data_IF_246756298872
#
_entry.id   IF_246756298872
#
_cell.length_a   1.000
_cell.length_b   1.000
_cell.length_c   1.000
_cell.angle_alpha   90.00
_cell.angle_beta   90.00
_cell.angle_gamma   90.00
#
_symmetry.space_group_name_H-M   'P 1'
#
loop_
_entity.id
_entity.type
_entity.pdbx_description
1 polymer ?
#
# COMPACT_ATOMS: atom_id res chain seq x y z
N UNK A 1 -17.74 -22.45 -42.68
CA UNK A 1 -18.40 -22.84 -41.31
C UNK A 1 -18.21 -23.96 -40.40
N UNK A 2 -16.97 -24.46 -40.75
CA UNK A 2 -15.77 -25.33 -39.14
C UNK A 2 -15.63 -24.45 -38.33
N UNK A 3 -15.22 -23.37 -38.80
CA UNK A 3 -14.35 -22.46 -37.39
C UNK A 3 -15.66 -21.88 -36.46
N UNK A 4 -16.75 -21.25 -37.13
CA UNK A 4 -18.05 -20.92 -36.14
C UNK A 4 -18.34 -22.09 -35.02
N UNK A 5 -18.34 -23.23 -35.49
CA UNK A 5 -19.02 -24.19 -34.47
C UNK A 5 -17.50 -24.10 -33.27
N UNK A 6 -16.54 -23.91 -33.87
CA UNK A 6 -15.35 -24.06 -32.40
C UNK A 6 -15.67 -22.37 -31.24
N UNK A 7 -16.00 -21.51 -32.02
CA UNK A 7 -16.08 -20.21 -31.20
C UNK A 7 -17.16 -20.36 -30.53
N UNK A 8 -18.96 -21.33 -30.81
CA UNK A 8 -19.67 -21.30 -30.12
C UNK A 8 -19.23 -22.37 -29.24
N UNK A 9 -18.71 -23.28 -29.06
CA UNK A 9 -18.27 -24.53 -28.49
C UNK A 9 -17.06 -23.44 -27.23
N UNK A 10 -16.24 -22.86 -27.43
CA UNK A 10 -15.40 -22.06 -26.57
C UNK A 10 -16.67 -20.64 -25.53
N UNK A 11 -17.36 -20.29 -26.24
CA UNK A 11 -18.31 -19.20 -25.37
C UNK A 11 -18.88 -20.08 -24.34
N UNK A 12 -19.64 -21.20 -24.75
CA UNK A 12 -20.34 -22.17 -24.14
C UNK A 12 -19.12 -22.77 -22.71
N UNK A 13 -17.84 -23.05 -22.71
CA UNK A 13 -17.24 -23.32 -22.15
C UNK A 13 -16.98 -22.14 -21.04
N UNK A 14 -16.97 -20.99 -21.69
CA UNK A 14 -17.26 -19.62 -20.47
C UNK A 14 -17.66 -19.36 -19.63
N UNK A 15 -19.40 -19.89 -20.47
CA UNK A 15 -20.53 -19.23 -19.39
C UNK A 15 -20.43 -20.48 -18.26
N UNK A 16 -19.61 -21.93 -18.12
CA UNK A 16 -20.04 -22.44 -16.89
C UNK A 16 -19.06 -22.15 -15.91
N UNK A 17 -18.22 -21.32 -15.94
CA UNK A 17 -16.55 -20.80 -14.89
C UNK A 17 -17.68 -19.50 -13.91
N UNK A 18 -18.56 -19.04 -14.85
CA UNK A 18 -19.41 -18.05 -13.97
C UNK A 18 -20.41 -17.88 -13.13
N UNK A 19 -20.82 -19.31 -12.94
CA UNK A 19 -22.17 -19.96 -12.31
C UNK A 19 -21.92 -20.79 -10.78
N UNK A 20 -20.48 -20.64 -10.56
CA UNK A 20 -19.68 -20.90 -9.29
C UNK A 20 -20.79 -20.09 -8.26
N UNK A 21 -22.07 -20.16 -7.68
CA UNK A 21 -22.86 -19.44 -6.76
C UNK A 21 -21.72 -19.00 -5.95
N UNK A 22 -21.29 -17.56 -6.14
CA UNK A 22 -21.24 -16.51 -5.11
C UNK A 22 -22.43 -17.14 -3.70
N UNK A 23 -22.17 -18.04 -3.00
CA UNK A 23 -22.83 -18.44 -2.22
C UNK A 23 -22.74 -17.27 -0.94
N UNK A 24 -23.24 -16.58 -0.49
CA UNK A 24 -23.40 -15.64 0.50
C UNK A 24 -23.16 -16.66 2.23
N UNK A 25 -21.97 -16.29 2.97
CA UNK A 25 -22.14 -17.85 3.33
C UNK A 25 -23.32 -17.70 4.76
N UNK A 26 -23.83 -18.74 4.82
CA UNK A 26 -25.05 -18.98 5.78
C UNK A 26 -24.92 -19.45 7.14
N UNK A 27 -23.93 -19.82 7.38
CA UNK A 27 -22.96 -20.47 8.52
C UNK A 27 -22.04 -19.71 9.21
N UNK A 28 -21.89 -19.62 10.29
CA UNK A 28 -20.01 -19.19 11.02
C UNK A 28 -19.38 -19.50 10.64
N UNK A 29 -18.92 -21.13 10.20
CA UNK A 29 -18.23 -21.60 9.47
C UNK A 29 -17.66 -21.74 8.20
N UNK A 30 -19.05 -21.52 7.51
CA UNK A 30 -18.52 -21.35 5.82
C UNK A 30 -17.96 -19.49 6.00
N UNK A 31 -18.14 -18.73 6.23
CA UNK A 31 -17.94 -17.60 6.86
C UNK A 31 -16.16 -17.87 6.68
N UNK A 32 -16.00 -18.11 7.87
CA UNK A 32 -14.50 -18.48 8.53
C UNK A 32 -13.67 -18.84 7.32
N UNK A 33 -14.27 -19.90 6.74
CA UNK A 33 -13.54 -20.48 6.16
C UNK A 33 -13.12 -19.96 4.17
N UNK A 34 -14.21 -19.29 3.75
CA UNK A 34 -14.32 -17.95 3.03
C UNK A 34 -13.09 -17.02 3.12
N UNK A 35 -12.87 -16.38 4.29
CA UNK A 35 -12.46 -15.74 5.12
C UNK A 35 -10.50 -16.15 4.82
N UNK A 36 -10.60 -17.54 5.19
CA UNK A 36 -9.22 -18.03 5.26
C UNK A 36 -8.87 -17.55 4.03
N UNK A 37 -9.79 -18.39 2.75
CA UNK A 37 -9.30 -18.41 1.67
C UNK A 37 -9.26 -17.08 1.02
N UNK A 38 -9.73 -15.98 1.45
CA UNK A 38 -9.33 -14.92 0.84
C UNK A 38 -8.25 -14.00 1.37
N UNK A 39 -8.08 -13.98 2.54
CA UNK A 39 -6.75 -14.09 2.85
C UNK A 39 -5.20 -14.40 2.69
N UNK A 40 -5.59 -16.02 2.05
CA UNK A 40 -4.47 -16.64 1.35
C UNK A 40 -4.31 -15.98 0.26
N UNK A 41 -5.64 -15.58 -0.35
CA UNK A 41 -5.22 -15.38 -2.26
C UNK A 41 -5.10 -13.91 -2.01
N UNK A 42 -5.19 -12.96 -1.30
CA UNK A 42 -4.48 -11.59 -0.70
C UNK A 42 -2.98 -11.68 -0.27
N UNK A 43 -2.46 -12.94 0.05
CA UNK A 43 -1.06 -12.77 0.98
C UNK A 43 -1.21 -12.15 2.01
N UNK A 44 -2.25 -12.31 2.45
CA UNK A 44 -2.16 -11.52 3.88
C UNK A 44 -1.68 -12.54 5.17
N UNK A 45 -1.39 -12.16 5.91
CA UNK A 45 -0.77 -12.53 7.51
C UNK A 45 -1.41 -13.14 8.18
N UNK A 46 -1.04 -14.59 8.68
CA UNK A 46 -1.66 -15.25 9.64
C UNK A 46 -2.32 -14.13 10.94
N UNK A 47 -1.75 -13.10 10.96
CA UNK A 47 -2.60 -12.44 12.15
C UNK A 47 -3.54 -11.42 11.44
N UNK A 48 -3.41 -10.97 10.50
CA UNK A 48 -4.82 -10.33 9.76
C UNK A 48 -5.61 -11.05 9.48
N UNK A 49 -5.71 -12.72 9.06
CA UNK A 49 -6.81 -13.74 9.18
C UNK A 49 -7.34 -13.71 11.08
N UNK A 50 -6.28 -13.80 11.83
CA UNK A 50 -6.99 -14.07 13.23
C UNK A 50 -7.59 -12.41 13.41
N UNK A 51 -6.99 -11.46 13.27
CA UNK A 51 -7.51 -10.10 13.26
C UNK A 51 -9.05 -10.37 12.45
N UNK A 52 -9.24 -10.76 11.50
CA UNK A 52 -10.41 -10.64 10.72
C UNK A 52 -11.73 -11.19 11.04
N UNK A 53 -10.87 -12.58 11.05
CA UNK A 53 -12.08 -13.47 12.06
C UNK A 53 -12.66 -13.13 13.58
N UNK A 54 -11.74 -12.51 14.35
CA UNK A 54 -12.25 -12.06 15.30
C UNK A 54 -13.05 -11.42 15.23
N UNK A 55 -12.91 -9.91 14.44
CA UNK A 55 -13.77 -8.87 14.20
C UNK A 55 -15.31 -9.84 13.34
N UNK A 56 -15.25 -10.39 12.72
CA UNK A 56 -16.27 -11.48 12.28
C UNK A 56 -17.16 -12.03 13.16
N UNK A 57 -16.19 -12.78 14.21
CA UNK A 57 -17.06 -13.09 15.52
C UNK A 57 -17.51 -12.10 15.94
N UNK A 58 -16.68 -11.03 16.71
CA UNK A 58 -17.53 -10.12 17.55
C UNK A 58 -19.07 -9.47 17.14
N UNK A 59 -18.81 -9.58 15.64
CA UNK A 59 -20.13 -8.77 14.47
C UNK A 59 -20.93 -9.86 15.18
N UNK A 60 -21.07 -11.21 14.88
CA UNK A 60 -22.15 -12.17 14.92
C UNK A 60 -22.54 -11.90 16.27
N UNK A 61 -21.56 -12.15 17.17
CA UNK A 61 -22.35 -11.78 18.92
C UNK A 61 -22.97 -10.66 19.32
N UNK A 62 -22.60 -9.77 18.43
CA UNK A 62 -23.59 -8.31 18.44
C UNK A 62 -25.06 -8.74 17.91
N UNK A 63 -24.68 -9.34 17.54
CA UNK A 63 -26.32 -9.40 16.36
C UNK A 63 -26.25 -9.50 15.15
N UNK A 64 -25.39 -9.16 14.19
CA UNK A 64 -24.95 -9.15 13.27
C UNK A 64 -25.35 -10.03 12.46
N UNK A 65 -26.37 -10.30 11.28
CA UNK A 65 -26.39 -11.14 10.49
C UNK A 65 -24.97 -11.89 9.75
N UNK A 66 -24.46 -13.10 9.74
CA UNK A 66 -23.25 -13.93 9.56
C UNK A 66 -23.11 -13.12 8.08
N UNK A 67 -24.29 -13.37 7.17
CA UNK A 67 -23.62 -12.70 5.97
C UNK A 67 -23.13 -11.26 5.91
N UNK A 68 -23.84 -10.18 6.45
CA UNK A 68 -23.78 -9.19 6.74
C UNK A 68 -21.63 -8.65 7.67
N UNK A 69 -22.11 -9.77 8.55
CA UNK A 69 -20.37 -9.27 9.31
C UNK A 69 -19.83 -9.87 8.01
N UNK A 70 -19.61 -10.81 7.78
CA UNK A 70 -19.01 -11.83 6.41
C UNK A 70 -18.78 -10.61 5.26
N UNK A 71 -19.83 -10.20 4.73
CA UNK A 71 -19.61 -9.04 4.00
C UNK A 71 -18.30 -8.01 3.95
N UNK A 72 -18.88 -7.43 5.46
CA UNK A 72 -18.20 -6.12 6.08
C UNK A 72 -16.63 -6.08 6.02
N UNK A 73 -16.30 -7.65 6.69
CA UNK A 73 -15.12 -8.04 7.00
C UNK A 73 -14.15 -8.21 5.45
N UNK A 74 -15.24 -8.81 4.73
CA UNK A 74 -14.34 -8.75 3.20
C UNK A 74 -13.85 -7.77 2.49
N UNK A 75 -15.42 -6.56 2.58
CA UNK A 75 -14.97 -5.68 1.99
C UNK A 75 -13.89 -4.48 2.89
N UNK A 76 -13.63 -4.86 3.92
CA UNK A 76 -12.38 -4.51 4.77
C UNK A 76 -11.29 -4.58 4.08
N UNK A 77 -10.77 -6.37 4.25
CA UNK A 77 -9.69 -6.46 3.66
C UNK A 77 -9.47 -6.64 2.57
N UNK A 78 -10.79 -6.29 1.46
CA UNK A 78 -10.15 -6.16 0.01
C UNK A 78 -9.63 -4.72 -0.30
N UNK A 79 -10.72 -3.59 1.17
CA UNK A 79 -10.25 -2.29 0.79
C UNK A 79 -8.72 -2.15 1.36
N UNK A 80 -7.97 -3.13 2.17
CA UNK A 80 -6.23 -2.83 2.27
C UNK A 80 -6.43 -2.71 4.11
N UNK A 81 -7.41 -2.60 4.77
CA UNK A 81 -7.34 -2.86 6.31
C UNK A 81 -6.67 -4.22 6.68
N UNK A 82 -5.86 -3.82 7.49
CA UNK A 82 -4.81 -4.88 8.28
C UNK A 82 -5.42 -5.24 9.58
N UNK A 83 -4.54 -6.25 9.97
CA UNK A 83 -4.89 -6.72 11.04
C UNK A 83 -5.46 -5.48 12.51
N UNK A 84 -4.58 -4.23 12.59
CA UNK A 84 -4.79 -3.36 13.62
C UNK A 84 -6.21 -2.27 13.65
N UNK A 85 -6.60 -2.49 11.80
CA UNK A 85 -7.81 -2.10 11.92
C UNK A 85 -9.01 -2.89 12.32
N UNK A 86 -8.90 -4.13 11.73
CA UNK A 86 -9.60 -5.46 12.13
C UNK A 86 -9.90 -5.17 13.55
N UNK A 87 -9.00 -5.23 14.49
CA UNK A 87 -9.43 -5.18 15.93
C UNK A 87 -9.61 -4.04 16.19
N UNK A 88 -9.48 -2.70 15.69
CA UNK A 88 -10.33 -1.08 16.04
C UNK A 88 -11.94 -1.68 15.68
N UNK A 89 -11.93 -2.50 15.17
CA UNK A 89 -13.29 -2.72 14.46
C UNK A 89 -13.91 -3.69 15.10
N UNK A 90 -13.19 -4.96 15.72
CA UNK A 90 -13.99 -5.35 16.60
C UNK A 90 -14.65 -4.51 17.73
N UNK A 91 -13.12 -3.75 18.32
CA UNK A 91 -13.91 -3.11 19.47
C UNK A 91 -14.38 -1.90 19.58
N UNK A 92 -14.63 -1.02 18.32
CA UNK A 92 -16.36 -0.49 17.76
C UNK A 92 -17.55 -1.15 18.26
N UNK A 93 -17.32 -2.41 17.30
CA UNK A 93 -18.70 -3.11 17.46
C UNK A 93 -18.95 -3.84 18.60
N UNK A 94 -18.02 -4.32 19.58
CA UNK A 94 -18.10 -4.87 20.60
C UNK A 94 -18.62 -3.91 21.84
N UNK A 95 -18.32 -2.05 22.24
CA UNK A 95 -18.53 -1.11 22.70
C UNK A 95 -20.20 -1.08 22.72
N UNK A 96 -20.17 -0.88 21.25
CA UNK A 96 -21.43 -0.07 20.97
C UNK A 96 -22.75 -1.68 21.69
N UNK A 97 -22.29 -2.69 20.86
CA UNK A 97 -23.42 -3.90 21.38
C UNK A 97 -23.54 -3.79 22.90
N UNK A 98 -22.21 -3.68 23.77
CA UNK A 98 -22.14 -3.58 25.18
C UNK A 98 -22.84 -2.29 25.72
N UNK A 99 -23.02 -0.99 24.97
CA UNK A 99 -23.70 0.02 25.55
C UNK A 99 -25.18 -0.11 24.92
N UNK A 100 -25.47 -1.54 24.61
CA UNK A 100 -27.13 -1.65 24.55
C UNK A 100 -27.45 -0.78 22.56
N UNK A 101 -26.84 -1.00 22.13
CA UNK A 101 -27.33 -0.61 20.23
C UNK A 101 -27.36 -1.95 19.62
N UNK A 102 -28.41 -1.07 18.97
CA UNK A 102 -28.78 -2.21 17.98
C UNK A 102 -28.20 -3.10 17.02
N UNK A 103 -28.19 -4.58 16.85
CA UNK A 103 -27.44 -5.09 15.46
C UNK A 103 -27.02 -4.14 13.90
N UNK A 104 -28.49 -3.82 13.93
CA UNK A 104 -28.68 -2.75 12.79
C UNK A 104 -27.76 -1.23 13.21
N UNK A 105 -27.60 -0.41 14.12
CA UNK A 105 -26.75 0.31 14.54
C UNK A 105 -25.49 -0.29 14.45
N UNK A 106 -24.82 -1.39 15.14
CA UNK A 106 -23.42 -1.38 15.12
C UNK A 106 -22.56 -2.47 13.82
N UNK A 107 -23.93 -2.47 12.84
CA UNK A 107 -23.34 -2.94 11.52
C UNK A 107 -23.10 -1.20 10.74
N UNK A 108 -23.94 -0.46 11.03
CA UNK A 108 -23.92 0.60 10.24
C UNK A 108 -22.77 1.82 10.53
N UNK A 109 -22.39 1.32 12.02
CA UNK A 109 -20.97 1.65 12.64
C UNK A 109 -19.35 1.29 11.86
N UNK A 110 -20.10 -0.43 11.83
CA UNK A 110 -18.96 -0.98 11.08
C UNK A 110 -18.80 -0.74 9.81
N UNK A 111 -19.61 -0.23 9.09
CA UNK A 111 -19.90 -0.61 7.52
C UNK A 111 -19.26 0.86 7.70
N UNK A 112 -19.22 2.24 7.98
CA UNK A 112 -18.93 3.65 8.63
C UNK A 112 -17.35 3.68 8.65
N UNK A 113 -17.16 2.99 9.28
CA UNK A 113 -15.63 2.78 9.77
C UNK A 113 -14.75 2.25 8.63
N UNK A 114 -15.08 1.13 8.07
CA UNK A 114 -14.47 0.70 6.59
C UNK A 114 -14.67 1.78 5.46
N UNK A 115 -15.32 2.12 5.45
CA UNK A 115 -15.73 2.93 4.44
C UNK A 115 -14.42 4.50 4.49
N UNK A 116 -14.70 4.88 5.81
CA UNK A 116 -13.50 5.90 6.10
C UNK A 116 -12.22 5.57 6.08
N UNK A 117 -11.65 4.18 6.53
CA UNK A 117 -10.70 3.65 6.20
C UNK A 117 -10.12 3.49 5.31
N UNK A 118 -10.73 3.06 4.28
CA UNK A 118 -10.73 2.88 2.66
C UNK A 118 -10.48 4.23 2.08
N UNK A 119 -11.02 4.80 2.21
CA UNK A 119 -11.24 6.30 1.94
C UNK A 119 -9.72 6.79 1.74
N UNK A 120 -9.20 6.96 3.53
CA UNK A 120 -8.25 7.28 4.01
C UNK A 120 -6.58 6.65 3.21
N UNK A 121 -6.50 5.27 3.14
CA UNK A 121 -5.77 4.43 2.01
C UNK A 121 -5.57 5.06 0.63
N UNK A 122 -6.93 5.01 -0.02
CA UNK A 122 -6.96 5.50 -1.45
C UNK A 122 -6.01 6.69 -1.36
N UNK A 123 -6.56 7.78 -0.63
CA UNK A 123 -6.11 9.29 -0.25
C UNK A 123 -4.55 9.49 -0.27
N UNK A 124 -4.09 8.16 0.52
CA UNK A 124 -2.58 8.22 0.65
C UNK A 124 -1.74 8.17 0.32
N UNK A 125 -2.26 6.89 -0.56
CA UNK A 125 -1.88 6.56 -1.88
C UNK A 125 -1.61 7.32 -3.28
N UNK A 126 -2.68 8.65 -3.55
CA UNK A 126 -2.87 9.07 -4.79
C UNK A 126 -1.57 10.28 -4.24
N UNK A 127 -1.89 10.90 -2.96
CA UNK A 127 -0.70 12.00 -2.14
C UNK A 127 0.98 11.32 -2.47
N UNK A 128 1.07 9.65 -2.02
CA UNK A 128 2.46 9.66 -2.21
C UNK A 128 3.26 9.49 -3.98
N UNK A 129 1.89 9.11 -4.88
CA UNK A 129 1.80 9.22 -6.34
C UNK A 129 2.45 10.66 -6.88
N UNK A 130 1.28 11.45 -5.84
CA UNK A 130 2.25 13.07 -6.71
C UNK A 130 2.94 13.74 -6.04
N UNK A 131 3.66 12.99 -4.91
CA UNK A 131 4.75 13.33 -4.29
C UNK A 131 6.56 12.95 -5.15
N UNK A 132 6.08 11.80 -5.68
CA UNK A 132 6.89 10.85 -6.42
C UNK A 132 7.39 11.47 -7.46
N UNK A 133 6.13 12.14 -8.40
CA UNK A 133 6.10 12.91 -9.34
C UNK A 133 7.05 14.27 -9.28
N UNK A 134 6.92 14.59 -8.26
CA UNK A 134 7.29 16.03 -7.96
C UNK A 134 8.47 15.90 -7.89
N UNK A 135 8.93 15.00 -7.19
CA UNK A 135 11.01 14.81 -7.37
C UNK A 135 10.99 14.01 -8.65
N UNK A 136 10.32 13.27 -9.36
CA UNK A 136 11.10 13.23 -10.47
C UNK A 136 11.02 14.64 -11.80
N UNK A 137 9.90 15.64 -11.63
CA UNK A 137 10.39 16.59 -12.36
C UNK A 137 11.44 17.40 -11.81
N UNK A 138 11.55 17.50 -10.22
CA UNK A 138 12.74 18.32 -9.56
C UNK A 138 13.91 17.63 -10.17
N UNK A 139 14.28 16.56 -10.23
CA UNK A 139 15.65 15.79 -10.80
C UNK A 139 15.83 16.04 -12.21
N UNK A 140 14.85 16.07 -13.24
CA UNK A 140 15.03 16.66 -14.19
C UNK A 140 15.14 17.73 -14.51
N UNK A 141 14.38 18.70 -14.10
CA UNK A 141 14.88 20.01 -13.73
C UNK A 141 16.49 20.07 -13.37
N UNK A 142 16.85 19.71 -12.39
CA UNK A 142 18.10 19.76 -11.86
C UNK A 142 19.48 19.19 -13.00
N UNK A 143 19.07 17.65 -13.43
CA UNK A 143 19.65 17.44 -14.95
C UNK A 143 19.86 18.64 -15.90
N UNK A 144 18.99 19.30 -16.33
CA UNK A 144 19.30 19.99 -17.33
C UNK A 144 20.16 21.60 -17.03
N UNK A 145 20.01 21.69 -15.42
CA UNK A 145 21.02 22.83 -15.27
C UNK A 145 22.24 22.31 -14.49
N UNK A 146 22.59 21.53 -14.98
CA UNK A 146 23.62 20.28 -15.00
C UNK A 146 24.52 20.59 -16.43
N UNK A 147 23.30 20.63 -17.26
CA UNK A 147 24.22 20.56 -18.55
C UNK A 147 24.40 21.76 -19.02
N UNK A 148 23.84 22.42 -18.69
CA UNK A 148 23.95 24.14 -19.15
C UNK A 148 25.03 24.48 -18.50
N UNK A 149 25.78 23.98 -17.55
CA UNK A 149 26.80 24.66 -16.65
C UNK A 149 28.31 24.29 -17.42
N UNK A 150 28.27 23.56 -18.44
CA UNK A 150 29.56 22.46 -18.39
C UNK A 150 30.08 22.93 -20.02
N UNK A 151 29.80 23.65 -20.84
CA UNK A 151 30.05 24.63 -21.91
C UNK A 151 30.90 25.72 -21.20
N UNK A 152 32.13 25.82 -21.66
CA UNK A 152 33.09 26.85 -21.56
C UNK A 152 33.78 27.01 -20.37
N UNK A 153 34.90 26.54 -20.09
CA UNK A 153 35.74 26.77 -19.73
C UNK A 153 37.21 25.66 -20.00
N UNK A 154 37.33 26.41 -21.10
CA UNK A 154 38.74 25.37 -21.69
C UNK A 154 40.24 26.18 -20.88
N UNK A 155 40.97 25.83 -20.20
CA UNK A 155 42.43 25.82 -18.90
C UNK A 155 42.90 26.32 -20.20
N UNK A 156 42.92 27.65 -21.03
CA UNK A 156 44.06 28.00 -21.41
C UNK A 156 45.93 27.75 -20.54
N UNK A 157 46.41 27.00 -21.59
CA UNK A 157 47.61 26.34 -21.58
C UNK A 157 48.91 27.49 -21.91
N UNK A 158 48.89 28.53 -21.09
CA UNK A 158 50.02 29.43 -21.77
C UNK A 158 50.54 29.79 -20.44
N UNK A 159 51.78 28.73 -20.14
CA UNK A 159 53.19 29.55 -19.26
C UNK A 159 54.22 29.09 -19.08
N UNK A 160 54.79 28.81 -20.68
CA UNK A 160 56.23 28.43 -20.65
C UNK A 160 57.19 29.67 -20.52
N UNK A 161 58.65 29.50 -20.21
CA UNK A 161 59.27 30.66 -19.52
C UNK A 161 59.34 31.63 -19.02
N UNK A 162 59.80 31.45 -17.79
CA UNK A 162 61.23 32.36 -17.71
C UNK A 162 62.20 31.75 -16.50
N UNK A 163 62.89 31.32 -17.16
CA UNK A 163 64.67 30.51 -16.82
C UNK A 163 65.59 31.77 -15.68
N UNK A 164 66.13 31.68 -15.40
CA UNK A 164 67.43 32.05 -14.62
C UNK A 164 67.19 33.22 -13.45
N UNK A 165 67.31 33.54 -12.26
CA UNK A 165 68.16 34.12 -11.40
C UNK A 165 68.34 33.26 -10.07
N UNK A 166 69.79 32.54 -10.33
CA UNK A 166 70.99 32.78 -9.49
C UNK A 166 70.24 33.11 -7.74
N UNK A 167 70.40 32.62 -6.92
CA UNK A 167 71.34 32.79 -5.80
C UNK A 167 70.94 32.57 -4.32
N UNK A 168 71.72 32.00 -3.32
CA UNK A 168 71.68 31.85 -2.14
C UNK A 168 70.67 31.40 -1.16
N UNK A 169 71.06 30.11 -0.74
CA UNK A 169 71.04 29.42 1.15
C UNK A 169 72.14 30.34 1.69
N UNK A 170 72.21 29.96 2.83
CA UNK A 170 71.49 29.29 3.57
C UNK A 170 70.97 29.86 5.02
N UNK A 171 70.57 28.90 5.94
CA UNK A 171 70.88 28.70 7.39
C UNK A 171 70.22 29.38 8.67
N UNK A 172 69.63 28.49 9.60
CA UNK A 172 69.25 29.28 10.67
C UNK A 172 67.54 28.60 11.41
N UNK A 173 67.62 26.84 11.79
CA UNK A 173 67.65 27.17 13.34
C UNK A 173 66.32 27.22 13.71
N UNK A 174 65.85 25.70 14.42
CA UNK A 174 65.30 25.59 15.80
C UNK A 174 64.10 26.45 16.01
N UNK A 175 62.61 25.80 16.36
CA UNK A 175 62.40 25.29 18.00
C UNK A 175 61.40 24.55 18.10
N UNK A 176 61.83 23.15 18.83
CA UNK A 176 60.23 22.45 19.42
C UNK A 176 59.62 22.98 20.67
N UNK A 177 58.37 22.87 20.46
CA UNK A 177 57.61 23.26 21.69
C UNK A 177 55.86 23.04 21.58
N UNK A 178 55.86 21.73 21.85
CA UNK A 178 55.09 21.05 23.26
C UNK A 178 53.84 21.69 23.63
#
# INVERSE_FOLDING_TARGET
MKRIVIIVALLAAAGMAFAQATSEPTAEGEALGLLLRQTTMLRLSVRDYDAASGAFQVMTRAGIMVRNAYRLVSEGLDGGLRAEDMIQLAEKVRLRSEHGFGPAECENAAREMIRERVRMYVAEADAALSADQDKDQDRDRLRDQLQDGTCDQEPDQDQDRTRDRLGADPSGSTEKGK
#
